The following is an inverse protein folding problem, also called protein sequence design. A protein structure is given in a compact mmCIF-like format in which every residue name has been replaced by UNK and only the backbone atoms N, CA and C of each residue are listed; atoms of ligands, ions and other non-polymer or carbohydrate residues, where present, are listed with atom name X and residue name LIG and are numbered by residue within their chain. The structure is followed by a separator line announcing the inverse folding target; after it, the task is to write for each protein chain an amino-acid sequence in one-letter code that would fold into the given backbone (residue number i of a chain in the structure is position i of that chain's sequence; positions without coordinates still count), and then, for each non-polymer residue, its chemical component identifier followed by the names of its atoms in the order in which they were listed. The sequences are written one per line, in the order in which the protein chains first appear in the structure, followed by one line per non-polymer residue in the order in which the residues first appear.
data_IF_973526510942
#
_entry.id   IF_973526510942
#
_cell.length_a   1.000
_cell.length_b   1.000
_cell.length_c   1.000
_cell.angle_alpha   90.00
_cell.angle_beta   90.00
_cell.angle_gamma   90.00
#
_symmetry.space_group_name_H-M   'P 1'
#
loop_
_entity.id
_entity.type
_entity.pdbx_description
1 polymer ?
#
# COMPACT_ATOMS: atom_id res chain seq x y z
N UNK A 1 -13.80 -43.70 28.92
CA UNK A 1 -14.09 -43.79 27.45
C UNK A 1 -13.78 -41.97 27.23
N UNK A 2 -12.75 -41.53 27.41
CA UNK A 2 -12.24 -40.10 27.01
C UNK A 2 -12.62 -39.23 26.45
N UNK A 3 -14.07 -38.54 26.06
CA UNK A 3 -13.74 -37.99 24.91
C UNK A 3 -12.75 -36.35 24.74
N UNK A 4 -12.09 -36.63 23.93
CA UNK A 4 -10.90 -35.53 23.87
C UNK A 4 -11.35 -34.46 23.24
N UNK A 5 -11.90 -33.73 24.15
CA UNK A 5 -12.30 -32.22 23.74
C UNK A 5 -11.06 -31.41 22.72
N UNK A 6 -11.65 -31.62 21.88
CA UNK A 6 -10.99 -30.67 20.60
C UNK A 6 -11.13 -29.46 20.78
N UNK A 7 -10.09 -29.40 21.63
CA UNK A 7 -9.88 -27.22 21.00
C UNK A 7 -9.41 -27.03 19.93
N UNK A 8 -10.63 -26.38 19.27
CA UNK A 8 -10.73 -26.01 18.09
C UNK A 8 -9.64 -24.66 18.29
N UNK A 9 -8.45 -24.74 17.71
CA UNK A 9 -7.83 -23.67 17.70
C UNK A 9 -8.32 -22.51 16.71
N UNK A 10 -9.48 -21.82 16.71
CA UNK A 10 -9.85 -20.87 16.30
C UNK A 10 -8.80 -19.81 15.58
N UNK A 11 -8.60 -19.84 14.14
CA UNK A 11 -7.64 -19.16 13.31
C UNK A 11 -7.90 -17.74 13.38
N UNK A 12 -7.18 -16.89 13.79
CA UNK A 12 -7.37 -15.43 13.98
C UNK A 12 -8.07 -15.09 12.83
N UNK A 13 -9.35 -14.26 13.16
CA UNK A 13 -10.24 -13.66 12.61
C UNK A 13 -9.66 -12.95 11.21
N UNK A 14 -9.58 -13.02 9.86
CA UNK A 14 -8.80 -11.88 9.27
C UNK A 14 -9.70 -10.46 8.75
N UNK A 15 -10.93 -10.64 9.74
CA UNK A 15 -11.97 -9.48 9.18
C UNK A 15 -11.19 -7.95 9.88
N UNK A 16 -11.07 -8.19 11.28
CA UNK A 16 -10.79 -6.93 11.59
C UNK A 16 -9.21 -6.37 11.10
N UNK A 17 -8.53 -7.31 10.76
CA UNK A 17 -6.95 -6.26 9.83
C UNK A 17 -7.86 -5.83 8.53
N UNK A 18 -8.38 -6.64 7.61
CA UNK A 18 -9.38 -6.18 6.37
C UNK A 18 -10.19 -4.70 6.46
N UNK A 19 -11.19 -4.73 7.93
CA UNK A 19 -11.15 -3.66 8.07
C UNK A 19 -10.32 -2.18 8.09
N UNK A 20 -9.55 -2.83 9.31
CA UNK A 20 -8.69 -1.58 9.04
C UNK A 20 -7.68 -1.46 8.43
N UNK A 21 -7.38 -2.15 7.42
CA UNK A 21 -6.95 -1.57 5.99
C UNK A 21 -7.79 -0.80 5.47
N UNK A 22 -8.84 -1.52 5.07
CA UNK A 22 -9.91 -0.46 4.57
C UNK A 22 -10.12 1.16 5.08
N UNK A 23 -10.06 1.28 6.06
CA UNK A 23 -10.77 2.71 6.69
C UNK A 23 -8.86 3.42 6.80
N UNK A 24 -8.09 2.34 6.95
CA UNK A 24 -6.83 3.68 6.28
C UNK A 24 -6.77 3.37 4.78
N UNK A 25 -6.58 2.76 4.18
CA UNK A 25 -6.61 3.10 2.77
C UNK A 25 -7.31 4.51 2.25
N UNK A 26 -8.47 4.30 2.47
CA UNK A 26 -9.88 5.03 2.25
C UNK A 26 -8.95 6.65 2.91
N UNK A 27 -8.09 6.66 4.06
CA UNK A 27 -7.57 7.82 4.63
C UNK A 27 -6.60 8.44 4.19
N UNK A 28 -5.78 7.49 3.83
CA UNK A 28 -4.65 7.31 2.85
C UNK A 28 -4.75 8.09 1.29
N UNK A 29 -5.56 7.85 1.03
CA UNK A 29 -5.84 8.61 -0.40
C UNK A 29 -7.05 9.63 -0.52
N UNK A 30 -7.66 9.79 1.11
CA UNK A 30 -7.82 11.31 0.61
C UNK A 30 -6.89 12.10 1.30
N UNK A 31 -6.25 11.75 1.97
CA UNK A 31 -4.61 12.46 2.25
C UNK A 31 -4.05 12.89 0.84
N UNK A 32 -3.61 11.75 0.05
CA UNK A 32 -2.98 11.79 -1.28
C UNK A 32 -3.77 12.89 -1.99
N UNK A 33 -5.17 12.99 -2.48
CA UNK A 33 -5.75 14.09 -2.91
C UNK A 33 -5.81 15.24 -2.84
N UNK A 34 -5.70 15.44 -0.87
CA UNK A 34 -5.56 16.45 -0.38
C UNK A 34 -3.77 17.17 -0.54
N UNK A 35 -2.86 16.40 -0.50
CA UNK A 35 -1.78 17.49 -1.24
C UNK A 35 -1.39 17.46 -2.68
N UNK A 36 -2.23 16.78 -3.20
CA UNK A 36 -2.19 16.63 -4.81
C UNK A 36 -2.80 18.04 -5.31
N UNK A 37 -4.14 17.83 -4.67
CA UNK A 37 -5.24 19.24 -4.62
C UNK A 37 -4.79 20.39 -4.17
N UNK A 38 -4.42 20.47 -2.99
CA UNK A 38 -4.37 22.12 -2.35
C UNK A 38 -2.96 22.10 -1.66
N UNK A 39 -1.87 21.30 -1.61
CA UNK A 39 -0.61 22.21 -1.62
C UNK A 39 0.30 22.42 -2.98
N UNK A 40 0.56 23.42 -2.79
CA UNK A 40 1.92 24.06 -3.79
C UNK A 40 2.73 22.91 -4.88
N UNK A 41 3.02 22.43 -5.58
CA UNK A 41 4.00 21.60 -6.08
C UNK A 41 5.58 22.02 -5.23
N UNK A 42 6.10 20.79 -5.28
CA UNK A 42 7.48 21.18 -4.52
C UNK A 42 7.83 19.68 -4.07
N UNK A 43 9.45 19.60 -3.79
CA UNK A 43 10.04 18.53 -3.30
C UNK A 43 9.48 17.70 -2.63
N UNK A 44 8.92 18.18 -1.16
CA UNK A 44 8.04 17.65 -0.08
C UNK A 44 6.62 17.46 -0.84
N UNK A 45 6.17 18.10 -1.68
CA UNK A 45 4.60 17.17 -1.49
C UNK A 45 4.92 16.28 -2.59
N UNK A 46 5.71 16.41 -3.50
CA UNK A 46 5.66 14.91 -4.66
C UNK A 46 6.32 13.76 -3.71
N UNK A 47 7.56 14.21 -2.78
CA UNK A 47 7.82 12.82 -1.85
C UNK A 47 6.71 12.69 -0.73
N UNK A 48 5.65 13.31 -0.37
CA UNK A 48 4.50 12.86 0.51
C UNK A 48 3.92 12.45 -0.17
N UNK A 49 3.11 12.79 -1.66
CA UNK A 49 2.19 11.85 -2.80
C UNK A 49 3.10 10.62 -2.69
N UNK A 50 4.39 9.95 -3.44
CA UNK A 50 4.92 9.06 -3.13
C UNK A 50 4.86 8.03 -2.29
N UNK A 51 5.32 8.50 -1.21
CA UNK A 51 4.91 8.29 -0.11
C UNK A 51 3.53 6.91 0.28
N UNK A 52 2.58 8.42 0.28
CA UNK A 52 1.05 8.30 0.28
C UNK A 52 0.89 6.97 -0.90
N UNK A 53 0.87 6.90 -1.72
CA UNK A 53 0.49 6.08 -3.05
C UNK A 53 1.43 4.98 -2.47
N UNK A 54 2.71 4.60 -1.73
CA UNK A 54 3.27 3.43 -1.34
C UNK A 54 2.47 2.60 -0.27
N UNK A 55 2.22 3.54 0.43
CA UNK A 55 1.14 2.97 1.76
C UNK A 55 -0.64 2.45 1.08
N UNK A 56 -0.96 3.31 0.22
CA UNK A 56 -2.25 3.24 -0.23
C UNK A 56 -1.85 1.83 -1.11
N UNK A 57 -0.62 1.33 -1.94
CA UNK A 57 -0.64 -0.05 -2.94
C UNK A 57 -0.41 -1.09 -1.77
N UNK A 58 0.65 -1.15 -0.82
CA UNK A 58 0.86 -2.08 0.86
C UNK A 58 -1.03 -1.90 0.86
N UNK A 59 -1.77 -1.13 1.39
CA UNK A 59 -3.01 -1.16 2.24
C UNK A 59 -3.79 -2.02 1.49
N UNK A 60 -4.19 -1.72 0.24
CA UNK A 60 -4.86 -2.30 -0.57
C UNK A 60 -4.57 -3.56 -1.19
N UNK A 61 -3.37 -3.96 -1.31
CA UNK A 61 -2.81 -5.94 -1.22
C UNK A 61 -3.22 -6.34 0.26
N UNK A 62 -3.06 -5.53 1.60
CA UNK A 62 -3.24 -6.11 2.48
C UNK A 62 -5.16 -6.43 2.59
N UNK A 63 -5.63 -5.37 2.01
CA UNK A 63 -7.34 -5.08 2.09
C UNK A 63 -7.84 -6.43 1.20
N UNK A 64 -7.21 -6.91 0.26
CA UNK A 64 -7.35 -7.77 -0.72
C UNK A 64 -7.17 -9.20 -0.26
N UNK A 65 -6.08 -9.35 0.22
CA UNK A 65 -5.39 -10.64 1.15
C UNK A 65 -4.93 -10.69 2.53
N UNK A 66 -5.57 -10.62 3.45
CA UNK A 66 -5.28 -9.60 4.78
C UNK A 66 -4.43 -11.47 5.60
N UNK A 67 -4.55 -12.40 4.79
CA UNK A 67 -4.17 -13.50 5.22
C UNK A 67 -2.54 -13.36 5.05
N UNK A 68 -2.29 -12.53 4.39
CA UNK A 68 -0.48 -12.58 3.85
C UNK A 68 -0.03 -12.18 5.25
N UNK A 69 1.14 -12.66 4.91
CA UNK A 69 2.57 -12.81 5.82
C UNK A 69 2.72 -10.67 5.49
N UNK A 70 3.03 -9.71 6.22
CA UNK A 70 3.85 -8.22 6.19
C UNK A 70 4.67 -8.49 5.16
N UNK A 71 5.68 -9.09 5.39
CA UNK A 71 6.74 -9.30 3.80
C UNK A 71 6.60 -9.65 2.86
N UNK A 72 4.83 -10.61 2.53
CA UNK A 72 5.00 -10.78 1.01
C UNK A 72 3.86 -9.84 0.82
N UNK A 73 2.90 -9.14 1.53
CA UNK A 73 1.93 -8.02 1.49
C UNK A 73 3.23 -6.99 0.62
N UNK A 74 4.19 -7.06 1.14
CA UNK A 74 5.36 -5.42 1.15
C UNK A 74 5.79 -5.94 -0.11
N UNK A 75 6.36 -7.60 -0.21
CA UNK A 75 6.80 -7.58 -2.12
C UNK A 75 5.49 -7.21 -3.04
N UNK A 76 4.85 -7.68 -2.70
CA UNK A 76 3.25 -7.69 -3.99
C UNK A 76 3.57 -6.21 -4.18
N UNK A 77 3.54 -5.29 -2.96
CA UNK A 77 2.83 -3.56 -3.21
C UNK A 77 4.38 -3.20 -4.08
N UNK A 78 5.71 -3.74 -3.31
CA UNK A 78 7.09 -3.62 -4.39
C UNK A 78 6.92 -3.71 -5.49
N UNK A 79 6.70 -4.61 -6.08
CA UNK A 79 6.59 -5.41 -7.35
C UNK A 79 5.26 -4.46 -8.01
N UNK A 80 4.33 -3.78 -7.65
CA UNK A 80 3.40 -3.31 -8.09
C UNK A 80 4.05 -2.03 -8.33
N UNK A 81 4.53 -1.40 -7.38
CA UNK A 81 5.30 -0.05 -7.58
C UNK A 81 6.42 0.08 -8.66
N UNK A 82 7.15 -0.64 -8.29
CA UNK A 82 8.47 -0.65 -9.76
C UNK A 82 7.62 -1.09 -10.86
N UNK A 83 6.75 -2.35 -11.09
CA UNK A 83 6.20 -2.42 -12.42
C UNK A 83 5.53 -1.06 -12.85
N UNK A 84 4.78 -0.18 -12.23
CA UNK A 84 3.99 1.44 -12.45
C UNK A 84 5.51 2.18 -12.93
N UNK A 85 6.55 2.48 -12.53
CA UNK A 85 7.73 3.13 -12.90
C UNK A 85 7.97 2.45 -13.71
N UNK A 86 7.91 0.95 -14.30
CA UNK A 86 8.80 0.49 -15.43
C UNK A 86 7.67 1.03 -16.96
N UNK A 87 6.29 0.74 -16.41
CA UNK A 87 5.70 1.05 -17.01
C UNK A 87 5.30 2.77 -17.90
N UNK A 88 5.81 4.03 -16.77
CA UNK A 88 5.97 5.06 -17.03
C UNK A 88 6.99 5.47 -18.33
N UNK A 89 8.37 4.10 -18.25
CA UNK A 89 9.20 4.77 -19.06
C UNK A 89 8.13 4.35 -20.55
N UNK A 90 7.43 3.89 -20.92
CA UNK A 90 6.19 3.75 -22.36
C UNK A 90 6.23 5.25 -22.99
N UNK A 91 6.20 5.98 -22.34
CA UNK A 91 5.04 7.03 -22.24
C UNK A 91 3.58 6.94 -22.12
N UNK A 92 3.19 5.79 -22.20
CA UNK A 92 1.77 5.10 -22.37
C UNK A 92 0.93 5.98 -21.15
N UNK A 93 1.34 5.93 -19.63
CA UNK A 93 0.43 6.32 -18.79
C UNK A 93 0.32 7.94 -19.29
N UNK A 94 1.09 8.78 -19.52
CA UNK A 94 1.61 10.20 -19.66
C UNK A 94 -0.02 10.39 -20.99
N UNK A 95 0.31 9.32 -22.46
CA UNK A 95 -0.74 9.71 -23.55
C UNK A 95 -2.11 9.54 -22.74
N UNK A 96 -2.38 8.20 -22.04
CA UNK A 96 -3.86 7.79 -21.59
C UNK A 96 -4.28 8.95 -20.34
N UNK A 97 -3.59 9.40 -19.79
CA UNK A 97 -3.83 10.38 -18.48
C UNK A 97 -4.40 11.96 -19.40
N UNK A 98 -3.71 11.99 -20.62
CA UNK A 98 -3.97 13.30 -21.67
C UNK A 98 -5.29 12.95 -22.20
N UNK A 99 -6.22 11.83 -22.30
CA UNK A 99 -7.49 11.60 -22.15
C UNK A 99 -8.71 11.51 -21.18
N UNK A 100 -8.07 10.70 -19.83
CA UNK A 100 -8.43 10.54 -19.10
C UNK A 100 -7.53 10.94 -17.68
N UNK A 101 -7.72 12.28 -17.54
CA UNK A 101 -6.81 12.30 -16.17
C UNK A 101 -6.77 11.56 -14.74
N UNK A 102 -7.66 10.87 -14.72
CA UNK A 102 -7.88 9.97 -13.23
C UNK A 102 -6.55 8.76 -13.64
N UNK A 103 -6.21 8.43 -14.83
CA UNK A 103 -5.14 7.16 -14.58
C UNK A 103 -4.13 7.97 -14.57
N UNK A 104 -3.84 9.43 -14.45
CA UNK A 104 -2.38 9.73 -13.39
C UNK A 104 -2.37 9.89 -12.21
N UNK A 105 -3.60 9.48 -11.02
CA UNK A 105 -3.11 9.16 -10.08
C UNK A 105 -2.96 7.76 -9.82
N UNK A 106 -3.20 6.93 -10.41
CA UNK A 106 -2.99 5.42 -10.43
C UNK A 106 -1.40 5.09 -11.01
N UNK A 107 -1.09 5.30 -12.45
CA UNK A 107 -0.29 5.18 -12.95
C UNK A 107 1.30 5.94 -13.15
N UNK A 108 1.22 7.27 -12.39
CA UNK A 108 1.65 8.28 -12.13
C UNK A 108 1.52 8.67 -14.09
N UNK A 109 3.11 9.55 -14.24
CA UNK A 109 3.24 10.54 -15.15
C UNK A 109 4.34 10.44 -15.98
N UNK A 110 5.70 10.40 -15.33
CA UNK A 110 7.37 10.32 -15.85
C UNK A 110 7.98 9.76 -14.94
N UNK A 111 9.07 8.98 -15.63
CA UNK A 111 9.66 7.37 -14.34
C UNK A 111 10.65 8.52 -13.95
N UNK A 112 10.68 8.27 -12.44
CA UNK A 112 11.71 8.90 -11.61
C UNK A 112 12.50 8.15 -10.96
N UNK A 113 13.77 7.64 -11.03
CA UNK A 113 14.21 7.08 -9.70
C UNK A 113 14.46 7.18 -8.40
N UNK A 114 14.06 8.67 -8.34
CA UNK A 114 13.45 9.17 -6.41
C UNK A 114 12.20 8.37 -6.12
N UNK A 115 10.94 8.46 -6.57
CA UNK A 115 9.85 7.59 -6.62
C UNK A 115 10.08 6.35 -6.54
N UNK A 116 10.97 5.58 -7.12
CA UNK A 116 11.13 4.06 -6.74
C UNK A 116 11.86 4.13 -5.26
N UNK A 117 12.74 5.19 -5.18
CA UNK A 117 13.45 4.69 -4.13
C UNK A 117 12.66 5.15 -2.49
N UNK A 118 12.08 6.08 -2.85
CA UNK A 118 10.58 6.57 -1.73
C UNK A 118 9.60 5.52 -1.62
N UNK A 119 9.04 4.63 -2.58
CA UNK A 119 8.51 3.68 -2.79
C UNK A 119 9.04 2.21 -2.13
N UNK A 120 9.74 2.29 -2.77
CA UNK A 120 10.67 1.22 -1.73
C UNK A 120 10.97 1.23 0.05
N UNK A 121 11.58 2.39 -0.09
CA UNK A 121 11.32 2.67 1.63
C UNK A 121 10.52 2.83 2.69
N UNK A 122 8.99 3.17 1.85
CA UNK A 122 7.79 3.65 2.15
C UNK A 122 7.20 1.66 2.70
N UNK A 123 7.45 1.29 1.24
CA UNK A 123 6.53 -0.27 1.95
C UNK A 123 7.34 -0.98 2.77
N UNK A 124 8.70 -0.50 2.95
CA UNK A 124 9.62 -1.65 3.72
C UNK A 124 9.55 -1.47 4.89
N UNK A 125 8.80 0.11 5.78
CA UNK A 125 8.40 0.65 6.82
C UNK A 125 7.22 0.46 7.06
N UNK A 126 6.38 -0.08 6.15
CA UNK A 126 4.91 0.11 6.67
C UNK A 126 5.06 -1.85 6.74
N UNK A 127 5.47 -2.21 6.11
CA UNK A 127 6.02 -4.16 6.49
C UNK A 127 6.01 -3.94 7.76
N UNK A 128 7.54 -2.87 8.05
CA UNK A 128 7.92 -3.67 9.86
C UNK A 128 6.96 -3.45 10.24
N UNK A 129 6.20 -2.23 10.37
CA UNK A 129 5.02 -1.70 11.44
C UNK A 129 3.85 -2.55 11.14
N UNK A 130 3.34 -3.35 9.92
CA UNK A 130 2.39 -4.43 10.34
C UNK A 130 2.66 -5.47 11.20
N UNK A 131 4.31 -5.97 10.76
CA UNK A 131 4.64 -7.05 11.71
C UNK A 131 5.34 -6.87 13.21
N UNK A 132 5.30 -5.82 13.62
CA UNK A 132 5.55 -5.52 15.17
C UNK A 132 4.33 -5.56 15.32
N UNK A 133 3.24 -4.54 14.64
CA UNK A 133 1.77 -4.84 15.52
C UNK A 133 1.31 -6.14 15.91
N UNK A 134 1.69 -7.19 14.85
CA UNK A 134 1.19 -8.50 14.63
C UNK A 134 1.79 -9.07 16.03
N UNK A 135 3.08 -9.06 15.66
CA UNK A 135 4.31 -10.02 17.16
C UNK A 135 3.48 -9.35 18.39
N UNK A 136 3.45 -7.60 18.79
CA UNK A 136 2.56 -7.35 20.21
C UNK A 136 1.10 -8.33 20.25
N UNK A 137 0.42 -8.26 19.22
CA UNK A 137 -1.05 -8.83 19.31
C UNK A 137 -1.31 -10.40 19.51
N UNK A 138 -0.06 -10.83 19.27
CA UNK A 138 -0.07 -12.21 19.42
C UNK A 138 1.09 -12.96 20.77
N UNK A 139 1.53 -11.95 21.18
CA UNK A 139 1.92 -12.08 22.76
C UNK A 139 0.94 -12.00 24.11
N UNK A 140 -0.24 -11.35 23.58
CA UNK A 140 -1.68 -11.21 24.63
C UNK A 140 -2.55 -12.33 24.35
#
# INVERSE_FOLDING_TARGET
MSAQEQIGTRAPSSVPRRVTAGVLLILTVAAGLLVHGALPDSAATDIAGDALYAVAAYLAVVLIAPRLPPITAGVIAAVWCTAVELFQVTGLPLAWGARFPPVMLVLGTVFDMRDLAVYLATIALAAALDAGIRAILHRR
#
